data_IF_251943105219
#
_entry.id   IF_251943105219
#
_cell.length_a   1.000
_cell.length_b   1.000
_cell.length_c   1.000
_cell.angle_alpha   90.00
_cell.angle_beta   90.00
_cell.angle_gamma   90.00
#
_symmetry.space_group_name_H-M   'P 1'
#
loop_
_entity.id
_entity.type
_entity.pdbx_description
1 polymer ?
#
# COMPACT_ATOMS: atom_id res chain seq x y z
N UNK A 1 -40.02 53.50 -1.36
CA UNK A 1 -39.02 53.66 -2.07
C UNK A 1 -38.06 53.65 -0.79
N UNK A 2 -37.86 52.33 -0.14
CA UNK A 2 -37.01 51.83 0.97
C UNK A 2 -36.68 50.75 0.64
N UNK A 3 -36.10 50.59 -0.01
CA UNK A 3 -35.13 48.85 -0.40
C UNK A 3 -34.11 49.43 -0.59
N UNK A 4 -33.06 49.34 0.38
CA UNK A 4 -31.42 49.05 -0.44
C UNK A 4 -30.40 48.88 0.72
N UNK A 5 -29.67 48.28 1.15
CA UNK A 5 -28.31 48.45 1.98
C UNK A 5 -28.81 47.39 3.54
N UNK A 6 -28.63 46.24 3.22
CA UNK A 6 -28.55 44.99 4.02
C UNK A 6 -27.23 44.73 3.00
N UNK A 7 -26.07 45.32 4.06
CA UNK A 7 -24.70 44.72 3.57
C UNK A 7 -24.44 43.14 3.35
N UNK A 8 -24.06 42.82 2.34
CA UNK A 8 -22.99 41.45 1.94
C UNK A 8 -21.75 41.71 3.23
N UNK A 9 -21.91 40.62 4.22
CA UNK A 9 -20.59 40.03 4.56
C UNK A 9 -21.07 38.62 4.91
N UNK A 10 -20.96 37.90 3.94
CA UNK A 10 -20.50 36.31 3.78
C UNK A 10 -19.15 36.54 3.81
N UNK A 11 -18.67 36.68 5.27
CA UNK A 11 -17.51 36.45 5.44
C UNK A 11 -17.23 34.32 5.20
N UNK A 12 -16.20 34.58 3.58
CA UNK A 12 -16.22 33.08 3.93
C UNK A 12 -14.79 33.08 4.36
N UNK A 13 -15.11 32.24 5.27
CA UNK A 13 -13.81 31.55 6.08
C UNK A 13 -12.89 30.45 5.18
N UNK A 14 -12.45 30.65 4.27
CA UNK A 14 -12.06 29.70 3.94
C UNK A 14 -10.98 28.86 4.33
N UNK A 15 -11.54 28.27 5.02
CA UNK A 15 -10.35 26.37 5.91
C UNK A 15 -9.52 26.40 4.88
N UNK A 16 -8.32 25.83 5.04
CA UNK A 16 -7.40 25.49 4.27
C UNK A 16 -7.92 24.43 4.11
N UNK A 17 -7.79 24.03 2.53
CA UNK A 17 -8.22 23.20 1.81
C UNK A 17 -6.94 22.62 1.66
N UNK A 18 -6.28 21.18 3.11
CA UNK A 18 -5.52 20.23 2.68
C UNK A 18 -5.74 20.19 1.17
N UNK A 19 -4.74 20.21 0.14
CA UNK A 19 -4.29 19.33 -0.82
C UNK A 19 -2.75 18.64 -0.94
N UNK A 20 -3.81 17.44 -0.69
CA UNK A 20 -2.89 15.90 -0.93
C UNK A 20 -1.97 16.28 -2.39
N UNK A 21 -0.74 15.94 -1.82
CA UNK A 21 0.15 15.66 -2.71
C UNK A 21 0.10 14.95 -3.92
N UNK A 22 -1.10 14.84 -4.99
CA UNK A 22 -0.96 14.36 -6.28
C UNK A 22 -0.15 13.54 -6.29
N UNK A 23 0.83 14.36 -6.77
CA UNK A 23 2.16 13.28 -7.34
C UNK A 23 2.51 12.21 -6.30
N UNK A 24 3.21 12.73 -5.24
CA UNK A 24 3.30 11.15 -4.39
C UNK A 24 2.61 10.47 -3.99
N UNK A 25 1.30 10.48 -4.18
CA UNK A 25 0.02 9.17 -3.75
C UNK A 25 0.22 8.85 -5.24
N UNK A 26 0.60 9.29 -6.49
CA UNK A 26 0.77 8.17 -7.92
C UNK A 26 1.97 8.03 -7.45
N UNK A 27 3.11 8.65 -6.97
CA UNK A 27 4.57 6.86 -6.98
C UNK A 27 4.38 6.44 -6.46
N UNK A 28 3.28 6.52 -4.97
CA UNK A 28 3.20 5.47 -4.15
C UNK A 28 2.13 4.43 -4.80
N UNK A 29 0.89 4.89 -5.58
CA UNK A 29 0.43 3.59 -6.15
C UNK A 29 1.40 3.00 -7.24
N UNK A 30 2.27 4.05 -8.12
CA UNK A 30 3.11 2.89 -9.03
C UNK A 30 5.04 2.04 -8.17
N UNK A 31 4.13 2.19 -7.13
CA UNK A 31 5.42 1.45 -6.51
C UNK A 31 4.81 0.14 -6.24
N UNK A 32 3.69 0.08 -6.11
CA UNK A 32 2.44 -1.45 -6.02
C UNK A 32 2.70 -2.18 -7.01
N UNK A 33 3.30 -3.28 -6.82
CA UNK A 33 3.54 -4.39 -7.61
C UNK A 33 2.02 -5.38 -7.36
N UNK A 34 1.68 -6.75 -8.54
CA UNK A 34 1.07 -7.88 -7.79
C UNK A 34 2.27 -9.08 -8.28
N UNK A 35 2.37 -9.94 -6.95
CA UNK A 35 2.88 -11.03 -7.04
C UNK A 35 2.10 -12.22 -7.22
N UNK A 36 2.48 -12.92 -8.39
CA UNK A 36 1.79 -14.22 -8.96
C UNK A 36 2.25 -15.45 -8.92
N UNK A 37 1.75 -16.44 -8.95
CA UNK A 37 2.31 -18.05 -8.85
C UNK A 37 0.68 -19.12 -9.55
N UNK A 38 1.47 -20.11 -9.48
CA UNK A 38 0.26 -20.91 -10.20
C UNK A 38 0.15 -21.76 -8.66
N UNK A 39 -1.21 -21.95 -8.40
CA UNK A 39 -0.88 -23.27 -7.02
C UNK A 39 -0.55 -24.85 -7.34
N UNK A 40 -0.96 -25.42 -6.38
CA UNK A 40 -0.47 -27.13 -7.15
C UNK A 40 -1.80 -27.65 -7.92
N UNK A 41 -3.11 -27.23 -7.77
CA UNK A 41 -4.09 -27.38 -8.97
C UNK A 41 -3.99 -26.80 -10.20
N UNK A 42 -3.19 -25.69 -10.65
CA UNK A 42 -3.15 -24.88 -11.67
C UNK A 42 -3.89 -23.53 -11.99
N UNK A 43 -4.43 -23.08 -10.30
CA UNK A 43 -5.14 -21.90 -9.98
C UNK A 43 -4.54 -20.83 -9.96
N UNK A 44 -4.58 -19.77 -10.09
CA UNK A 44 -3.38 -18.60 -10.44
C UNK A 44 -4.10 -17.86 -8.73
N UNK A 45 -2.62 -18.49 -8.02
CA UNK A 45 -2.56 -17.66 -6.37
C UNK A 45 -1.87 -15.90 -6.58
N UNK A 46 -2.63 -15.39 -5.81
CA UNK A 46 -1.71 -13.72 -6.17
C UNK A 46 -2.02 -13.04 -4.88
N UNK A 47 -0.62 -12.00 -4.64
CA UNK A 47 -0.78 -11.51 -3.98
C UNK A 47 -0.01 -9.42 -4.51
N UNK A 48 -0.10 -9.13 -3.50
CA UNK A 48 0.65 -7.35 -3.18
C UNK A 48 1.79 -7.32 -3.25
N UNK A 49 3.01 -6.64 -3.37
CA UNK A 49 3.68 -6.13 -2.92
C UNK A 49 4.37 -4.82 -3.21
N UNK A 50 5.15 -4.16 -2.56
CA UNK A 50 5.70 -3.12 -2.97
C UNK A 50 7.31 -2.43 -3.22
N UNK A 51 7.62 -2.00 -4.13
CA UNK A 51 9.30 -1.34 -4.64
C UNK A 51 9.74 -0.56 -3.43
N UNK A 52 10.55 -1.37 -2.44
CA UNK A 52 11.51 -0.78 -1.26
C UNK A 52 12.55 -0.49 -1.68
N UNK A 53 13.12 -0.49 -3.11
CA UNK A 53 14.62 -0.29 -3.25
C UNK A 53 14.88 -0.70 -5.09
N UNK A 54 15.61 -0.58 -5.50
CA UNK A 54 16.31 -0.90 -6.88
C UNK A 54 16.42 -2.63 -6.85
N UNK A 55 15.35 -2.87 -7.60
CA UNK A 55 15.17 -4.41 -7.81
C UNK A 55 14.89 -5.21 -6.62
N UNK A 56 14.11 -4.24 -5.80
CA UNK A 56 13.79 -5.04 -4.69
C UNK A 56 12.51 -4.48 -4.24
N UNK A 57 11.25 -6.05 -3.75
CA UNK A 57 9.91 -5.54 -3.39
C UNK A 57 9.77 -6.24 -2.18
N UNK A 58 9.47 -5.69 -1.30
CA UNK A 58 8.37 -6.08 0.41
C UNK A 58 7.52 -7.01 0.47
N UNK A 59 7.16 -7.88 1.11
CA UNK A 59 5.59 -8.68 0.66
C UNK A 59 5.76 -8.91 1.81
N UNK A 60 4.17 -9.64 1.69
CA UNK A 60 4.00 -11.33 3.12
C UNK A 60 5.05 -12.37 2.44
N UNK A 61 5.23 -12.98 3.43
CA UNK A 61 5.87 -14.14 3.46
C UNK A 61 4.29 -15.50 3.09
N UNK A 62 3.40 -15.22 3.49
CA UNK A 62 2.54 -16.10 3.41
C UNK A 62 1.72 -16.21 2.05
N UNK A 63 2.44 -15.19 1.07
CA UNK A 63 2.57 -14.71 -0.09
C UNK A 63 2.67 -16.04 -1.09
N UNK A 64 4.23 -16.51 -0.46
CA UNK A 64 4.75 -17.74 -1.57
C UNK A 64 4.32 -19.26 -1.13
N UNK A 65 3.21 -19.35 0.34
CA UNK A 65 2.86 -20.56 0.48
C UNK A 65 1.71 -21.50 -0.67
N UNK A 66 1.14 -20.50 -2.00
CA UNK A 66 0.35 -20.86 -2.55
C UNK A 66 0.93 -21.47 -3.70
N UNK A 67 2.31 -21.47 -4.19
CA UNK A 67 2.90 -21.55 -5.68
C UNK A 67 4.55 -21.40 -5.33
N UNK A 68 4.96 -22.74 -6.20
CA UNK A 68 6.48 -22.83 -5.91
C UNK A 68 7.44 -22.06 -7.49
N UNK A 69 7.01 -21.96 -7.74
CA UNK A 69 7.27 -20.51 -8.90
C UNK A 69 6.47 -18.85 -9.69
N UNK A 70 6.64 -18.11 -8.10
CA UNK A 70 5.87 -17.08 -7.78
C UNK A 70 6.68 -15.73 -9.02
N UNK A 71 6.63 -15.15 -9.61
CA UNK A 71 6.90 -13.53 -10.27
C UNK A 71 6.57 -12.57 -9.58
N UNK A 72 6.93 -11.30 -10.24
CA UNK A 72 6.09 -10.03 -9.74
C UNK A 72 5.84 -9.43 -11.00
N UNK A 73 4.49 -9.12 -10.67
CA UNK A 73 4.00 -8.49 -12.34
C UNK A 73 3.27 -6.88 -11.89
N UNK A 74 3.05 -6.80 -13.27
CA UNK A 74 2.28 -4.87 -13.01
C UNK A 74 1.51 -5.37 -14.85
N UNK A 75 0.47 -5.13 -14.58
CA UNK A 75 -0.39 -5.77 -15.39
C UNK A 75 0.28 -6.98 -16.45
N UNK A 76 0.31 -7.14 -17.51
CA UNK A 76 1.20 -7.98 -18.12
C UNK A 76 2.28 -8.35 -18.21
N UNK A 77 3.31 -7.35 -17.68
CA UNK A 77 4.46 -7.27 -17.33
C UNK A 77 5.15 -8.12 -16.43
N UNK A 78 6.40 -9.17 -16.54
CA UNK A 78 6.47 -9.75 -15.91
C UNK A 78 7.90 -9.95 -15.41
N UNK A 79 8.39 -10.29 -14.27
CA UNK A 79 9.45 -9.85 -13.46
C UNK A 79 9.85 -10.76 -12.35
N UNK A 80 11.19 -11.63 -13.21
CA UNK A 80 11.44 -13.12 -12.75
C UNK A 80 11.89 -12.57 -11.34
N UNK A 81 11.55 -13.54 -10.01
CA UNK A 81 12.30 -13.49 -8.80
C UNK A 81 13.31 -14.27 -8.85
N UNK A 82 15.12 -13.82 -8.15
CA UNK A 82 15.63 -14.12 -8.09
C UNK A 82 16.48 -14.64 -6.81
N UNK A 83 15.77 -14.17 -5.60
CA UNK A 83 15.79 -14.64 -4.75
C UNK A 83 15.14 -14.04 -3.60
N UNK A 84 14.33 -14.63 -2.55
CA UNK A 84 13.95 -14.05 -1.48
C UNK A 84 14.60 -14.19 -0.26
N UNK A 85 14.69 -12.62 0.62
CA UNK A 85 15.11 -13.32 2.20
C UNK A 85 13.62 -12.82 2.86
N UNK A 86 13.54 -14.43 3.90
CA UNK A 86 12.21 -14.39 4.55
C UNK A 86 12.53 -13.70 6.29
N UNK A 87 11.71 -13.08 6.65
CA UNK A 87 11.58 -12.87 7.88
C UNK A 87 10.40 -13.53 8.20
N UNK A 88 9.96 -14.53 9.14
CA UNK A 88 9.16 -15.26 8.96
C UNK A 88 8.22 -15.09 10.23
N UNK A 89 8.49 -14.60 11.45
CA UNK A 89 8.43 -13.65 12.54
C UNK A 89 7.78 -12.38 12.18
N UNK A 90 7.78 -11.79 11.32
CA UNK A 90 6.77 -10.48 11.01
C UNK A 90 6.51 -10.79 9.81
N UNK A 91 6.16 -12.16 8.92
CA UNK A 91 5.21 -12.23 7.80
C UNK A 91 6.23 -11.36 6.68
N UNK A 92 7.25 -10.96 6.71
CA UNK A 92 7.82 -9.60 5.73
C UNK A 92 9.06 -10.86 4.78
N UNK A 93 8.56 -10.46 3.53
CA UNK A 93 9.48 -11.19 2.69
C UNK A 93 10.15 -10.52 1.72
N UNK A 94 11.45 -10.41 1.59
CA UNK A 94 12.32 -9.10 1.14
C UNK A 94 12.56 -9.59 -0.68
N UNK A 95 12.20 -10.09 -1.90
CA UNK A 95 12.08 -10.11 -2.68
C UNK A 95 13.34 -9.43 -3.97
N UNK A 96 13.95 -9.87 -4.50
CA UNK A 96 14.91 -9.23 -5.57
C UNK A 96 14.49 -9.92 -6.61
N UNK A 97 14.67 -9.22 -7.54
CA UNK A 97 14.50 -9.60 -9.09
C UNK A 97 15.56 -9.06 -9.80
N UNK A 98 15.81 -9.35 -10.88
CA UNK A 98 17.09 -9.08 -11.92
C UNK A 98 17.02 -7.59 -12.52
N UNK A 99 16.08 -6.68 -12.96
CA UNK A 99 16.08 -6.16 -13.29
C UNK A 99 14.65 -5.23 -13.29
N UNK A 100 13.87 -4.32 -13.07
CA UNK A 100 12.66 -3.90 -12.93
C UNK A 100 12.61 -1.96 -12.93
N UNK A 101 12.07 -1.43 -13.74
CA UNK A 101 12.35 -0.52 -13.79
C UNK A 101 11.17 0.76 -13.12
N UNK A 102 10.98 -0.06 -11.68
CA UNK A 102 9.98 0.63 -11.17
C UNK A 102 10.85 1.52 -9.89
N UNK A 103 10.35 2.78 -10.19
CA UNK A 103 10.73 3.68 -8.40
C UNK A 103 10.27 3.30 -7.27
N UNK A 104 11.32 2.98 -5.94
CA UNK A 104 10.68 2.78 -4.92
C UNK A 104 9.86 3.70 -4.18
N UNK A 105 8.96 2.95 -3.10
CA UNK A 105 8.26 3.99 -2.34
C UNK A 105 8.97 4.42 -1.69
N UNK A 106 9.19 6.23 -0.95
CA UNK A 106 9.92 6.51 0.46
C UNK A 106 9.01 5.97 1.44
N UNK A 107 9.72 5.52 2.50
CA UNK A 107 9.44 4.82 3.39
C UNK A 107 9.45 5.62 4.17
N UNK A 108 8.32 5.75 5.11
CA UNK A 108 8.00 6.94 6.11
C UNK A 108 8.31 6.26 7.62
N UNK A 109 7.73 6.59 8.89
CA UNK A 109 8.37 6.61 9.99
C UNK A 109 7.15 5.77 10.83
N UNK A 110 6.91 4.46 11.07
CA UNK A 110 6.05 4.04 12.16
C UNK A 110 5.93 4.81 13.76
N UNK A 111 6.60 5.29 13.92
CA UNK A 111 6.78 5.82 15.29
C UNK A 111 6.13 7.22 15.64
N UNK A 112 5.99 8.06 14.37
CA UNK A 112 4.98 9.12 14.26
C UNK A 112 3.40 9.18 14.17
N UNK A 113 3.11 7.62 14.22
CA UNK A 113 1.76 7.53 13.62
C UNK A 113 0.79 7.87 15.02
N UNK A 114 -0.16 8.45 14.26
CA UNK A 114 -1.65 8.65 15.48
C UNK A 114 -2.62 7.81 14.86
N UNK A 115 -3.46 7.55 16.08
CA UNK A 115 -4.92 7.39 15.99
C UNK A 115 -5.69 8.67 15.44
N UNK A 116 -6.74 7.91 14.33
CA UNK A 116 -7.63 9.05 13.75
C UNK A 116 -6.57 9.62 12.63
N UNK A 117 -5.48 9.49 12.20
CA UNK A 117 -4.50 9.54 11.25
C UNK A 117 -5.11 8.81 9.86
N UNK A 118 -5.16 9.64 8.15
CA UNK A 118 -5.30 9.36 7.21
C UNK A 118 -4.80 8.46 6.55
N UNK A 119 -4.72 7.85 6.18
CA UNK A 119 -3.78 6.51 4.79
C UNK A 119 -4.66 6.05 4.07
N UNK A 120 -3.82 6.19 2.88
CA UNK A 120 -4.52 5.23 1.75
C UNK A 120 -3.91 3.74 1.54
N UNK A 121 -4.07 2.77 1.29
CA UNK A 121 -4.23 1.35 1.07
C UNK A 121 -4.02 1.23 -0.96
N UNK A 122 -3.05 1.14 -1.32
CA UNK A 122 -2.74 0.63 -2.44
C UNK A 122 -2.29 -1.09 -2.59
N UNK A 123 -3.23 -1.51 -3.19
CA UNK A 123 -3.38 -3.23 -3.53
C UNK A 123 -3.91 -3.73 -4.41
N UNK A 124 -3.31 -4.95 -4.83
CA UNK A 124 -4.30 -6.06 -5.95
C UNK A 124 -5.22 -7.01 -5.27
N UNK A 125 -6.15 -6.38 -4.93
CA UNK A 125 -7.53 -6.50 -4.30
C UNK A 125 -8.39 -7.86 -5.55
N UNK A 126 -8.53 -8.82 -5.39
CA UNK A 126 -9.55 -9.81 -5.60
C UNK A 126 -8.63 -9.99 -7.35
N UNK A 127 -6.92 -9.84 -7.46
CA UNK A 127 -5.91 -9.69 -8.08
C UNK A 127 -5.95 -9.03 -9.68
N UNK A 128 -6.83 -7.70 -9.38
CA UNK A 128 -7.07 -6.53 -9.87
C UNK A 128 -5.52 -6.57 -10.50
N UNK A 129 -5.22 -6.27 -11.82
CA UNK A 129 -4.42 -5.98 -12.75
C UNK A 129 -3.34 -4.75 -12.52
N UNK A 130 -4.02 -4.00 -12.19
CA UNK A 130 -3.72 -2.50 -11.48
C UNK A 130 -4.35 -2.38 -10.18
N UNK A 131 -3.33 -1.48 -9.02
CA UNK A 131 -3.45 -1.50 -8.09
C UNK A 131 -4.98 -1.00 -7.12
N UNK A 132 -5.86 -1.51 -6.75
CA UNK A 132 -6.88 -0.61 -6.05
C UNK A 132 -6.46 0.18 -4.89
N UNK A 133 -7.19 1.26 -5.35
CA UNK A 133 -7.33 2.28 -3.99
C UNK A 133 -8.11 2.44 -2.70
N UNK A 134 -7.61 1.98 -1.94
CA UNK A 134 -8.61 2.27 -0.13
C UNK A 134 -8.28 2.87 0.56
N UNK A 135 -9.33 3.81 0.95
CA UNK A 135 -9.03 5.30 2.01
C UNK A 135 -8.99 4.80 3.73
N UNK A 136 -9.13 5.53 4.46
CA UNK A 136 -9.41 4.63 6.22
C UNK A 136 -8.20 5.83 6.75
N UNK A 137 -8.28 5.78 8.08
CA UNK A 137 -7.73 6.01 9.20
C UNK A 137 -6.99 5.18 9.90
N UNK A 138 -6.54 5.31 11.03
CA UNK A 138 -5.98 4.63 11.75
C UNK A 138 -6.83 4.40 13.12
N UNK A 139 -6.81 3.23 13.58
CA UNK A 139 -8.12 2.93 14.72
C UNK A 139 -7.71 2.05 15.84
N UNK A 140 -6.10 2.19 15.67
CA UNK A 140 -5.25 0.95 16.42
C UNK A 140 -3.92 0.88 15.77
N UNK A 141 -3.15 1.86 17.24
CA UNK A 141 -1.45 1.31 16.91
C UNK A 141 -1.42 0.54 18.18
N UNK A 142 -0.66 -0.90 18.01
CA UNK A 142 -0.28 -2.21 19.14
C UNK A 142 1.54 -1.81 18.71
N UNK A 143 1.87 -1.85 19.97
CA UNK A 143 3.13 -2.31 19.87
C UNK A 143 2.93 -4.28 20.34
N UNK A 144 3.44 -4.75 19.58
CA UNK A 144 3.63 -6.31 19.57
C UNK A 144 5.19 -6.81 19.85
N UNK A 145 5.27 -7.69 20.56
CA UNK A 145 6.72 -8.63 20.10
C UNK A 145 7.27 -8.57 18.86
N UNK A 146 6.54 -8.53 17.87
CA UNK A 146 6.53 -8.50 16.08
C UNK A 146 6.95 -7.23 15.61
N UNK A 147 6.84 -6.44 16.73
CA UNK A 147 6.75 -4.60 15.82
C UNK A 147 5.77 -4.16 15.87
N UNK A 148 4.99 -2.78 15.27
CA UNK A 148 3.94 -1.83 15.23
C UNK A 148 3.13 -2.60 14.38
N UNK A 149 1.85 -3.16 15.25
CA UNK A 149 0.76 -3.37 14.47
C UNK A 149 -0.12 -2.18 14.15
N UNK A 150 -0.65 -1.85 13.29
CA UNK A 150 -1.87 -0.49 12.72
C UNK A 150 -3.19 -2.06 12.29
N UNK A 151 -4.52 -0.92 13.32
CA UNK A 151 -5.50 -1.20 13.01
C UNK A 151 -6.27 -0.56 12.11
N UNK A 152 -6.09 -0.51 10.71
CA UNK A 152 -6.79 0.40 9.84
C UNK A 152 -8.51 0.29 9.56
N UNK A 153 -9.28 1.10 9.17
CA UNK A 153 -10.61 1.51 8.37
C UNK A 153 -10.35 1.22 6.61
N UNK A 154 -9.17 1.20 6.25
CA UNK A 154 -8.86 1.29 4.63
C UNK A 154 -9.21 -0.25 4.80
N UNK A 155 -10.29 -0.37 3.48
CA UNK A 155 -10.86 -2.31 3.33
C UNK A 155 -9.76 -2.33 2.10
N UNK A 156 -9.79 -4.12 2.61
CA UNK A 156 -8.96 -4.80 1.41
C UNK A 156 -9.92 -6.51 1.63
N UNK A 157 -9.31 -6.87 0.37
CA UNK A 157 -9.54 -8.56 -0.28
C UNK A 157 -8.92 -9.10 -0.34
N UNK A 158 -8.96 -10.33 -0.55
CA UNK A 158 -8.17 -11.68 -1.24
C UNK A 158 -7.21 -10.61 -2.46
N UNK A 159 -5.84 -11.29 -1.98
CA UNK A 159 -4.59 -10.01 -2.79
C UNK A 159 -3.93 -9.14 -2.50
N UNK A 160 -4.94 -8.86 -1.48
CA UNK A 160 -4.23 -7.02 -1.28
C UNK A 160 -2.89 -7.60 0.17
N UNK A 161 -2.78 -9.07 0.67
CA UNK A 161 -1.46 -9.55 1.21
C UNK A 161 -0.69 -8.75 0.78
N UNK A 162 0.52 -8.15 1.70
CA UNK A 162 1.92 -7.45 1.14
C UNK A 162 1.60 -6.25 0.15
N UNK A 163 0.13 -5.60 0.28
CA UNK A 163 0.09 -4.02 -0.02
C UNK A 163 0.24 -3.30 0.63
N UNK A 164 0.92 -1.74 0.11
CA UNK A 164 1.52 -0.90 0.65
C UNK A 164 0.04 0.19 1.54
N UNK A 165 0.42 0.19 2.99
CA UNK A 165 -0.36 1.78 3.50
C UNK A 165 0.77 2.89 3.57
N UNK A 166 -0.18 4.00 3.23
CA UNK A 166 1.21 4.74 3.39
C UNK A 166 -0.35 6.23 3.64
N UNK A 167 1.07 7.10 4.34
CA UNK A 167 0.40 8.39 4.38
C UNK A 167 -0.42 9.59 3.42
N UNK A 168 -0.29 10.42 3.62
CA UNK A 168 -1.16 11.26 3.02
C UNK A 168 -0.08 12.34 2.46
N UNK A 169 1.28 11.96 2.18
CA UNK A 169 2.45 12.56 1.74
C UNK A 169 3.43 11.67 1.03
N UNK A 170 2.56 9.98 0.79
CA UNK A 170 2.93 9.14 -0.37
C UNK A 170 3.72 8.49 0.79
N UNK A 171 4.50 8.31 1.69
CA UNK A 171 5.00 7.62 2.68
C UNK A 171 4.98 6.36 3.02
N UNK A 172 5.15 5.28 2.10
CA UNK A 172 5.03 3.96 2.89
C UNK A 172 5.00 3.82 4.56
N UNK A 173 4.00 3.39 4.59
CA UNK A 173 4.14 3.54 6.34
C UNK A 173 3.37 1.86 7.12
N UNK A 174 3.17 0.82 6.83
CA UNK A 174 2.96 -0.04 6.85
C UNK A 174 3.05 -1.44 5.31
N UNK A 175 2.72 -2.19 5.73
CA UNK A 175 2.64 -3.53 4.84
C UNK A 175 1.26 -4.40 5.21
N UNK A 176 -0.32 -4.58 4.39
CA UNK A 176 -1.30 -5.12 4.94
C UNK A 176 -1.41 -6.65 5.14
N UNK A 177 -1.79 -7.01 6.28
CA UNK A 177 -1.45 -8.69 6.11
C UNK A 177 -2.78 -8.80 6.52
N UNK A 178 -2.83 -10.37 6.46
CA UNK A 178 -4.22 -10.93 6.96
C UNK A 178 -3.79 -11.80 7.95
N UNK A 179 -4.38 -11.93 9.70
CA UNK A 179 -4.17 -13.10 10.35
C UNK A 179 -5.92 -13.37 10.66
#
# INVERSE_FOLDING_TARGET
MRLLLLATALLSASLPAFSYDKARLMDAFFSVVMIRGYNVSGGLAYGSGVVVGENKVITNCHVFRATKEPWISRGEDVYPITSVKADVWHDLCLVNTASMPFKPAKIGSSNTLKLEQEVVGFGHSNGSPAPLTSNGVIKGLYDDNLGKVMRTTAKFAMGASGSGLFDMEGNLIGINTFK
#
